data_IF_480671152380
#
_entry.id   IF_480671152380
#
_cell.length_a   1.000
_cell.length_b   1.000
_cell.length_c   1.000
_cell.angle_alpha   90.00
_cell.angle_beta   90.00
_cell.angle_gamma   90.00
#
_symmetry.space_group_name_H-M   'P 1'
#
loop_
_entity.id
_entity.type
_entity.pdbx_description
1 polymer ?
#
# COMPACT_ATOMS: atom_id res chain seq x y z
N UNK A 1 -28.00 9.95 -48.19
CA UNK A 1 -26.52 9.96 -47.81
C UNK A 1 -27.16 10.82 -46.97
N UNK A 2 -26.74 10.69 -45.47
CA UNK A 2 -26.43 11.96 -44.99
C UNK A 2 -25.18 11.63 -44.00
N UNK A 3 -24.10 12.19 -44.80
CA UNK A 3 -23.13 12.40 -43.60
C UNK A 3 -22.65 12.85 -42.17
N UNK A 4 -22.87 12.08 -41.58
CA UNK A 4 -22.79 12.60 -39.56
C UNK A 4 -21.58 12.73 -39.50
N UNK A 5 -21.21 13.85 -39.71
CA UNK A 5 -19.97 14.73 -39.41
C UNK A 5 -19.71 14.69 -38.24
N UNK A 6 -18.51 13.68 -37.89
CA UNK A 6 -18.74 13.25 -36.57
C UNK A 6 -17.70 14.64 -35.97
N UNK A 7 -18.47 15.62 -34.80
CA UNK A 7 -17.68 16.92 -34.36
C UNK A 7 -16.07 16.71 -34.04
N UNK A 8 -15.05 16.85 -34.41
CA UNK A 8 -13.42 16.93 -33.98
C UNK A 8 -13.22 16.77 -32.48
N UNK A 9 -12.53 15.84 -31.89
CA UNK A 9 -12.56 16.05 -30.46
C UNK A 9 -12.02 17.38 -29.95
N UNK A 10 -12.52 18.08 -29.15
CA UNK A 10 -12.36 19.31 -28.68
C UNK A 10 -11.33 19.26 -27.71
N UNK A 11 -9.88 19.76 -28.65
CA UNK A 11 -8.70 19.47 -28.51
C UNK A 11 -8.65 21.20 -27.35
N UNK A 12 -7.98 21.08 -26.37
CA UNK A 12 -7.89 22.30 -25.12
C UNK A 12 -8.99 22.83 -24.34
N UNK A 13 -10.18 21.69 -24.63
CA UNK A 13 -11.12 21.78 -22.89
C UNK A 13 -10.92 21.79 -21.85
N UNK A 14 -10.42 22.90 -20.76
CA UNK A 14 -10.48 22.19 -19.47
C UNK A 14 -11.53 21.61 -18.97
N UNK A 15 -11.79 20.68 -18.19
CA UNK A 15 -12.49 20.08 -17.62
C UNK A 15 -12.06 19.98 -16.32
N UNK A 16 -12.94 20.17 -15.28
CA UNK A 16 -12.95 20.47 -13.42
C UNK A 16 -13.06 18.98 -13.31
N UNK A 17 -12.37 18.10 -12.91
CA UNK A 17 -12.44 16.59 -12.50
C UNK A 17 -12.26 16.43 -11.39
N UNK A 18 -11.44 16.75 -10.35
CA UNK A 18 -11.11 16.78 -9.01
C UNK A 18 -11.57 18.00 -8.31
N UNK A 19 -12.51 18.04 -6.93
CA UNK A 19 -12.61 18.89 -6.24
C UNK A 19 -11.64 19.33 -5.16
N UNK A 20 -12.07 20.32 -3.99
CA UNK A 20 -10.83 20.71 -3.19
C UNK A 20 -10.47 19.16 -2.15
N UNK A 21 -11.76 18.61 -1.47
CA UNK A 21 -11.83 17.54 -0.86
C UNK A 21 -10.83 16.45 -1.34
N UNK A 22 -11.33 15.98 -2.71
CA UNK A 22 -10.60 14.58 -3.10
C UNK A 22 -9.03 14.57 -3.32
N UNK A 23 -9.31 15.61 -3.72
CA UNK A 23 -7.13 16.05 -3.55
C UNK A 23 -6.59 16.51 -2.78
N UNK A 24 -6.85 17.42 -1.14
CA UNK A 24 -6.88 16.85 -0.25
C UNK A 24 -6.42 15.83 0.31
N UNK A 25 -7.77 15.21 0.28
CA UNK A 25 -7.58 13.89 1.38
C UNK A 25 -7.04 13.40 0.47
N UNK A 26 -6.50 12.91 -0.83
CA UNK A 26 -5.55 11.97 -1.74
C UNK A 26 -3.95 12.33 -1.40
N UNK A 27 -3.91 13.56 -1.27
CA UNK A 27 -2.78 13.93 -0.74
C UNK A 27 -1.96 13.31 0.75
N UNK A 28 -3.23 13.95 1.60
CA UNK A 28 -2.54 13.71 3.03
C UNK A 28 -2.87 11.98 3.14
N UNK A 29 -3.80 11.08 2.53
CA UNK A 29 -3.40 9.87 2.23
C UNK A 29 -2.25 9.15 1.54
N UNK A 30 -1.77 9.82 0.72
CA UNK A 30 -0.42 9.22 -0.11
C UNK A 30 0.79 9.87 1.01
N UNK A 31 1.15 10.64 1.58
CA UNK A 31 2.16 11.19 2.46
C UNK A 31 1.76 10.60 4.00
N UNK A 32 0.52 10.01 4.47
CA UNK A 32 0.43 9.19 5.74
C UNK A 32 1.15 7.45 5.23
N UNK A 33 0.26 7.29 4.13
CA UNK A 33 0.73 5.51 3.44
C UNK A 33 2.45 5.73 3.14
N UNK A 34 2.88 6.66 3.00
CA UNK A 34 4.73 6.62 2.79
C UNK A 34 5.47 6.37 4.49
N UNK A 35 4.72 7.28 5.27
CA UNK A 35 5.37 7.26 6.50
C UNK A 35 5.40 6.04 7.22
N UNK A 36 3.67 5.73 6.93
CA UNK A 36 3.48 4.50 7.36
C UNK A 36 4.08 3.36 7.46
N UNK A 37 4.51 3.29 5.74
CA UNK A 37 5.50 1.85 5.28
C UNK A 37 6.83 2.11 5.99
N UNK A 38 7.29 3.37 5.50
CA UNK A 38 8.76 3.56 6.32
C UNK A 38 9.04 3.91 7.80
N UNK A 39 7.79 3.57 8.55
CA UNK A 39 7.75 3.42 10.24
C UNK A 39 7.61 2.28 10.46
N UNK A 40 6.79 1.05 9.31
CA UNK A 40 6.47 0.09 9.75
C UNK A 40 7.60 -0.57 9.35
N UNK A 41 8.76 -0.46 8.19
CA UNK A 41 9.50 -1.07 8.60
C UNK A 41 10.47 -0.94 9.63
N UNK A 42 10.78 0.41 9.90
CA UNK A 42 11.37 0.70 11.74
C UNK A 42 11.26 -0.02 12.56
N UNK A 43 9.68 -0.52 12.85
CA UNK A 43 8.92 -1.41 14.04
C UNK A 43 9.29 -2.62 13.54
N UNK A 44 8.81 -3.44 12.76
CA UNK A 44 10.01 -4.49 11.98
C UNK A 44 10.97 -4.70 12.39
N UNK A 45 12.05 -3.97 12.01
CA UNK A 45 13.51 -3.84 12.67
C UNK A 45 13.87 -4.44 13.89
N UNK A 46 12.91 -4.12 14.75
CA UNK A 46 12.84 -4.61 16.57
C UNK A 46 12.81 -5.90 16.51
N UNK A 47 11.93 -6.60 15.42
CA UNK A 47 11.54 -7.86 16.00
C UNK A 47 11.47 -8.61 14.03
N UNK A 48 12.89 -9.11 13.96
CA UNK A 48 12.57 -8.92 12.56
C UNK A 48 12.07 -10.49 11.91
N UNK A 49 10.90 -11.04 12.63
CA UNK A 49 10.48 -12.29 12.35
C UNK A 49 8.45 -12.33 11.75
N UNK A 50 8.48 -13.33 11.33
CA UNK A 50 6.60 -13.13 11.32
C UNK A 50 6.28 -14.82 11.76
N UNK A 51 4.99 -14.77 12.35
CA UNK A 51 4.86 -16.32 12.97
C UNK A 51 3.56 -16.26 12.88
N UNK A 52 2.26 -17.39 12.73
CA UNK A 52 1.42 -17.88 12.98
C UNK A 52 1.27 -18.46 14.22
N UNK A 53 -0.48 -17.99 14.36
CA UNK A 53 -1.00 -18.04 15.77
C UNK A 53 -0.69 -17.01 17.02
N UNK A 54 -0.90 -17.52 17.72
CA UNK A 54 -0.30 -15.97 18.87
C UNK A 54 0.51 -15.81 19.59
N UNK A 55 1.64 -17.26 19.37
CA UNK A 55 2.90 -17.30 20.38
C UNK A 55 4.17 -16.38 19.32
N UNK A 56 5.21 -16.33 19.80
CA UNK A 56 6.24 -15.81 18.89
C UNK A 56 7.78 -16.78 19.41
N UNK A 57 8.11 -17.84 18.32
CA UNK A 57 8.59 -19.12 18.43
C UNK A 57 9.58 -18.71 17.15
N UNK A 58 11.04 -17.82 17.45
CA UNK A 58 11.74 -18.11 16.28
C UNK A 58 12.05 -19.14 15.76
N UNK A 59 11.49 -20.20 16.18
CA UNK A 59 12.18 -21.34 15.61
C UNK A 59 10.57 -21.69 14.78
N UNK A 60 9.66 -21.17 15.02
CA UNK A 60 8.33 -21.44 14.05
C UNK A 60 8.21 -20.35 13.04
N UNK A 61 8.74 -19.23 12.89
CA UNK A 61 8.94 -17.98 12.15
C UNK A 61 9.14 -18.49 10.78
N UNK A 62 7.69 -18.41 10.03
CA UNK A 62 7.77 -18.53 8.66
C UNK A 62 8.26 -17.44 7.55
N UNK A 63 8.34 -16.89 8.38
CA UNK A 63 9.48 -15.23 7.49
C UNK A 63 10.32 -14.74 8.63
N UNK A 64 11.37 -14.40 8.57
CA UNK A 64 12.50 -13.46 8.94
C UNK A 64 13.99 -12.82 7.90
N UNK A 65 14.31 -11.61 8.73
CA UNK A 65 15.65 -10.72 8.10
C UNK A 65 16.21 -10.85 8.92
N UNK A 66 17.51 -11.19 8.76
CA UNK A 66 18.72 -11.06 9.78
C UNK A 66 20.01 -11.38 9.21
N UNK A 67 20.93 -11.06 10.39
CA UNK A 67 22.22 -11.66 9.36
C UNK A 67 22.87 -12.82 10.36
N UNK A 68 23.62 -13.12 9.76
CA UNK A 68 24.99 -15.07 9.83
C UNK A 68 26.24 -14.34 10.03
N UNK A 69 26.59 -14.39 10.90
CA UNK A 69 28.48 -14.08 10.92
C UNK A 69 29.03 -15.55 11.07
N UNK A 70 29.98 -15.47 9.83
CA UNK A 70 31.06 -16.68 9.85
C UNK A 70 32.43 -15.87 9.65
N UNK A 71 32.91 -16.30 10.86
CA UNK A 71 34.36 -16.02 11.36
C UNK A 71 34.68 -14.57 11.33
N UNK A 72 34.98 -13.90 10.18
CA UNK A 72 35.06 -12.23 9.90
C UNK A 72 34.05 -11.60 8.72
N UNK A 73 33.20 -12.38 8.18
CA UNK A 73 31.84 -12.06 7.59
C UNK A 73 30.60 -11.94 7.86
N UNK A 74 30.05 -10.86 7.67
CA UNK A 74 28.35 -10.74 8.44
C UNK A 74 28.14 -10.46 7.15
N UNK A 75 26.80 -12.01 7.12
CA UNK A 75 25.62 -11.39 5.47
C UNK A 75 24.83 -11.54 6.03
N UNK A 76 23.98 -10.68 5.24
CA UNK A 76 22.62 -10.82 5.44
C UNK A 76 21.54 -11.42 4.84
N UNK A 77 20.42 -12.08 5.48
CA UNK A 77 19.38 -13.02 5.15
C UNK A 77 18.11 -12.93 5.32
N UNK A 78 17.41 -13.65 4.32
CA UNK A 78 16.13 -13.35 4.39
C UNK A 78 15.64 -14.81 4.45
N UNK A 79 15.12 -15.76 5.44
CA UNK A 79 14.36 -16.67 5.41
C UNK A 79 13.02 -16.75 5.35
N UNK A 80 12.64 -17.91 4.26
CA UNK A 80 11.16 -18.08 4.35
C UNK A 80 10.65 -19.43 4.46
N UNK A 81 10.43 -19.99 5.21
CA UNK A 81 9.81 -21.23 5.39
C UNK A 81 11.28 -22.28 5.58
N UNK A 82 11.93 -21.59 6.43
CA UNK A 82 13.82 -22.40 6.35
C UNK A 82 14.38 -22.18 4.81
N UNK A 83 14.23 -21.67 4.21
CA UNK A 83 15.12 -21.37 3.29
C UNK A 83 15.81 -20.20 3.21
N UNK A 84 17.50 -20.10 3.42
CA UNK A 84 17.78 -18.75 3.37
C UNK A 84 18.21 -18.35 2.43
N UNK A 85 17.88 -17.03 1.85
CA UNK A 85 18.39 -16.28 0.64
C UNK A 85 18.88 -15.02 1.29
N UNK A 86 20.45 -15.47 0.40
CA UNK A 86 21.92 -14.31 0.64
C UNK A 86 20.82 -13.06 0.37
N UNK A 87 20.77 -11.62 1.03
CA UNK A 87 20.54 -10.66 1.10
C UNK A 87 21.53 -9.50 1.47
N UNK A 88 22.63 -10.01 1.66
CA UNK A 88 24.16 -9.42 1.88
C UNK A 88 24.06 -7.93 1.09
N UNK A 89 24.35 -6.86 1.88
CA UNK A 89 24.54 -4.94 1.02
C UNK A 89 23.09 -5.01 0.53
N UNK A 90 22.16 -5.17 0.77
CA UNK A 90 20.47 -4.64 0.98
C UNK A 90 19.85 -5.02 1.79
N UNK A 91 19.80 -6.10 2.72
CA UNK A 91 18.71 -6.31 3.19
C UNK A 91 19.41 -7.44 4.69
N UNK A 92 19.50 -7.65 6.20
CA UNK A 92 19.85 -8.07 7.03
C UNK A 92 20.97 -7.56 7.38
N UNK A 93 21.94 -6.43 6.67
CA UNK A 93 23.06 -5.96 7.61
C UNK A 93 23.38 -4.46 6.96
N UNK A 94 23.49 -3.72 7.79
CA UNK A 94 24.09 -2.07 7.43
C UNK A 94 25.10 -2.31 7.95
N UNK A 95 25.97 -1.22 7.26
CA UNK A 95 27.84 -0.20 8.14
C UNK A 95 26.51 0.30 8.68
N UNK A 96 27.54 0.37 10.13
CA UNK A 96 27.51 1.23 11.23
C UNK A 96 28.59 1.85 11.58
N UNK A 97 28.73 2.88 12.63
CA UNK A 97 30.11 3.36 12.73
C UNK A 97 30.93 2.57 13.45
N UNK A 98 30.74 1.65 14.34
CA UNK A 98 31.78 0.66 14.89
C UNK A 98 32.09 -0.93 14.03
N UNK A 99 31.32 -0.69 12.48
CA UNK A 99 31.41 -2.60 11.54
C UNK A 99 29.98 -2.08 11.43
N UNK A 100 29.49 -3.67 10.99
CA UNK A 100 28.68 -4.32 10.15
C UNK A 100 27.45 -4.61 11.48
N UNK A 101 26.35 -4.21 11.48
CA UNK A 101 25.16 -4.46 12.44
C UNK A 101 23.79 -5.34 11.90
N UNK A 102 23.55 -6.14 12.34
CA UNK A 102 22.38 -6.15 11.93
C UNK A 102 21.20 -5.68 12.05
N UNK A 103 20.20 -5.59 10.83
CA UNK A 103 19.08 -4.90 10.53
C UNK A 103 18.30 -5.03 9.47
N UNK A 104 16.96 -5.47 10.00
CA UNK A 104 16.65 -6.18 8.84
C UNK A 104 16.22 -5.12 7.16
N UNK A 105 15.51 -3.32 7.52
CA UNK A 105 15.51 -2.93 6.60
C UNK A 105 16.42 -1.62 7.03
N UNK A 106 16.94 -1.11 5.80
CA UNK A 106 18.01 -0.51 6.30
C UNK A 106 17.54 1.14 6.19
N UNK A 107 18.34 2.08 7.38
CA UNK A 107 18.37 3.08 7.46
C UNK A 107 17.28 4.36 6.63
N UNK A 108 17.61 4.25 5.61
CA UNK A 108 17.39 5.33 4.44
C UNK A 108 15.61 5.07 4.07
N UNK A 109 15.32 3.29 3.96
CA UNK A 109 14.28 3.13 3.79
C UNK A 109 13.24 3.06 4.86
N UNK A 110 13.48 3.68 6.03
CA UNK A 110 13.01 3.36 7.67
C UNK A 110 12.53 5.38 7.84
N UNK A 111 11.33 5.33 8.98
CA UNK A 111 11.12 6.58 9.40
C UNK A 111 11.09 6.07 11.19
N UNK A 112 12.22 6.53 12.32
CA UNK A 112 13.07 7.69 11.70
C UNK A 112 14.18 6.76 11.42
N UNK A 113 15.10 7.02 10.59
CA UNK A 113 16.40 6.39 9.87
C UNK A 113 17.25 6.08 10.96
N UNK A 114 17.60 6.10 12.19
CA UNK A 114 18.04 6.03 13.15
C UNK A 114 17.49 4.88 14.11
N UNK A 115 17.77 3.81 14.32
CA UNK A 115 17.21 2.52 15.14
C UNK A 115 15.91 3.38 16.52
N UNK A 116 15.33 3.01 16.48
CA UNK A 116 14.30 3.56 17.68
C UNK A 116 12.93 3.13 17.35
N UNK A 117 12.58 1.72 18.25
CA UNK A 117 11.52 1.46 18.34
C UNK A 117 10.11 2.55 18.83
N UNK A 118 10.46 3.33 19.77
CA UNK A 118 9.35 4.60 20.26
C UNK A 118 9.33 5.33 19.93
N UNK A 119 9.94 5.27 18.96
CA UNK A 119 10.02 6.89 17.81
C UNK A 119 8.98 6.18 16.70
N UNK A 120 9.40 5.27 16.02
CA UNK A 120 8.80 4.52 14.75
C UNK A 120 7.27 4.13 15.31
N UNK A 121 6.77 3.79 16.04
CA UNK A 121 5.56 3.41 17.01
C UNK A 121 4.51 5.22 16.63
N UNK A 122 5.84 6.44 17.42
CA UNK A 122 4.62 7.65 17.61
C UNK A 122 4.74 7.81 16.07
N UNK A 123 5.35 7.68 15.21
CA UNK A 123 5.17 8.21 13.55
C UNK A 123 4.05 7.31 13.14
N UNK A 124 4.15 5.88 13.47
CA UNK A 124 3.27 5.11 12.75
C UNK A 124 1.97 5.65 13.25
N UNK A 125 1.56 5.42 14.69
CA UNK A 125 0.05 5.88 15.43
C UNK A 125 -0.41 7.09 14.69
N UNK A 126 0.58 8.50 14.71
CA UNK A 126 -0.22 9.58 14.35
C UNK A 126 -0.40 9.18 13.14
N UNK A 127 0.02 8.94 11.58
CA UNK A 127 -0.12 8.54 10.64
C UNK A 127 -1.06 8.03 10.16
N UNK A 128 -1.51 6.67 11.00
CA UNK A 128 -2.68 5.84 11.28
C UNK A 128 -3.62 6.25 11.32
N UNK A 129 -4.22 7.19 12.71
CA UNK A 129 -4.75 7.94 12.82
C UNK A 129 -5.19 9.06 11.59
N UNK A 130 -4.44 9.64 11.18
CA UNK A 130 -4.53 10.61 10.04
C UNK A 130 -5.02 10.07 8.78
N UNK A 131 -4.45 8.59 8.61
CA UNK A 131 -4.85 7.78 7.40
C UNK A 131 -6.39 7.58 7.45
N UNK A 132 -6.60 6.89 8.90
CA UNK A 132 -7.85 6.25 8.81
C UNK A 132 -9.03 7.61 9.08
N UNK A 133 -8.45 8.36 9.81
CA UNK A 133 -9.64 9.98 9.69
C UNK A 133 -10.16 10.47 8.20
N UNK A 134 -8.92 10.57 7.22
CA UNK A 134 -9.01 11.31 6.18
C UNK A 134 -9.81 9.99 5.13
N UNK A 135 -9.41 8.51 5.46
CA UNK A 135 -10.29 7.80 4.83
C UNK A 135 -11.67 7.85 4.78
N UNK A 136 -11.79 8.37 6.36
CA UNK A 136 -13.82 8.08 6.80
C UNK A 136 -14.19 9.14 6.29
N UNK A 137 -13.35 10.17 6.45
CA UNK A 137 -14.11 12.14 5.44
C UNK A 137 -14.00 11.58 4.20
N UNK A 138 -13.21 10.98 3.65
CA UNK A 138 -13.20 11.20 2.46
C UNK A 138 -14.59 10.12 2.04
N UNK A 139 -15.11 9.12 2.62
CA UNK A 139 -16.38 8.17 2.15
C UNK A 139 -17.35 9.25 2.64
N UNK A 140 -17.20 10.15 3.87
CA UNK A 140 -18.43 10.32 4.29
C UNK A 140 -19.08 11.31 3.54
N UNK A 141 -17.81 12.29 2.52
CA UNK A 141 -17.94 13.04 1.47
C UNK A 141 -18.30 12.52 0.54
N UNK A 142 -17.94 11.64 -0.30
CA UNK A 142 -18.21 11.13 -1.42
C UNK A 142 -19.50 10.15 -1.26
N UNK A 143 -20.09 9.81 -0.73
CA UNK A 143 -20.81 8.92 -0.94
C UNK A 143 -22.19 9.27 -0.90
N UNK A 144 -22.67 10.26 -0.55
CA UNK A 144 -23.88 11.07 -0.99
C UNK A 144 -24.07 11.55 -1.99
N UNK A 145 -23.26 11.88 -2.89
CA UNK A 145 -22.60 12.52 -4.49
C UNK A 145 -22.46 11.26 -5.36
N UNK A 146 -22.66 9.72 -5.02
CA UNK A 146 -22.39 9.08 -5.57
C UNK A 146 -20.90 9.10 -6.36
N UNK A 147 -20.59 9.37 -6.45
CA UNK A 147 -19.03 9.46 -6.62
C UNK A 147 -18.11 8.30 -6.34
N UNK A 148 -18.34 7.61 -5.45
CA UNK A 148 -17.56 6.35 -4.93
C UNK A 148 -18.12 5.36 -5.86
N UNK A 149 -19.49 5.21 -5.66
CA UNK A 149 -20.14 3.93 -7.24
C UNK A 149 -19.52 4.02 -8.75
N UNK A 150 -19.06 4.91 -8.49
CA UNK A 150 -18.29 5.24 -10.22
C UNK A 150 -17.58 4.33 -10.32
N UNK A 151 -16.03 4.38 -9.29
CA UNK A 151 -15.37 3.43 -9.53
C UNK A 151 -15.26 1.87 -8.83
N UNK A 152 -16.46 1.54 -8.34
CA UNK A 152 -17.28 0.10 -7.72
C UNK A 152 -16.78 -0.53 -8.91
N UNK A 153 -16.11 -1.91 -8.59
CA UNK A 153 -16.01 -3.20 -9.47
C UNK A 153 -17.19 -3.33 -9.58
N UNK A 154 -17.47 -4.59 -10.59
CA UNK A 154 -19.16 -4.69 -11.01
C UNK A 154 -18.85 -5.92 -11.43
N UNK A 155 -19.61 -7.29 -11.16
CA UNK A 155 -19.27 -8.30 -12.60
C UNK A 155 -19.26 -8.34 -13.83
N UNK A 156 -19.78 -6.97 -14.19
CA UNK A 156 -19.31 -6.88 -15.79
C UNK A 156 -18.09 -6.29 -16.01
N UNK A 157 -17.64 -5.81 -15.16
CA UNK A 157 -15.87 -5.28 -15.45
C UNK A 157 -15.15 -6.43 -15.63
N UNK A 158 -15.48 -7.83 -14.92
CA UNK A 158 -14.76 -8.87 -14.64
C UNK A 158 -14.06 -9.46 -16.32
N UNK A 159 -15.44 -9.35 -17.24
CA UNK A 159 -15.61 -10.22 -18.60
C UNK A 159 -14.03 -8.97 -19.21
N UNK A 160 -14.20 -7.80 -18.64
CA UNK A 160 -12.92 -6.97 -19.49
C UNK A 160 -11.65 -6.98 -19.00
N UNK A 161 -11.35 -7.29 -18.17
CA UNK A 161 -10.01 -7.21 -17.56
C UNK A 161 -9.20 -8.00 -18.16
N UNK A 162 -9.35 -8.93 -18.90
CA UNK A 162 -8.65 -9.78 -19.76
C UNK A 162 -7.96 -8.90 -21.05
N UNK A 163 -8.95 -8.41 -21.82
CA UNK A 163 -9.16 -7.65 -22.65
C UNK A 163 -8.49 -6.21 -22.46
N UNK A 164 -8.50 -5.72 -21.20
CA UNK A 164 -7.87 -4.23 -21.04
C UNK A 164 -6.46 -4.70 -20.69
N UNK A 165 -6.12 -5.87 -20.16
CA UNK A 165 -4.70 -6.44 -19.55
C UNK A 165 -4.13 -6.35 -20.81
N UNK A 166 -4.31 -6.94 -21.72
CA UNK A 166 -4.42 -7.80 -23.63
C UNK A 166 -4.02 -5.89 -23.89
N UNK A 167 -4.42 -5.27 -23.49
CA UNK A 167 -4.34 -3.73 -24.03
C UNK A 167 -3.08 -3.21 -23.51
N UNK A 168 -2.68 -3.20 -22.19
CA UNK A 168 -1.59 -2.42 -21.60
C UNK A 168 -0.42 -3.27 -21.82
N UNK A 169 -0.78 -4.98 -22.15
CA UNK A 169 0.35 -5.65 -22.75
C UNK A 169 0.88 -5.37 -24.38
N UNK A 170 0.25 -4.35 -25.04
CA UNK A 170 -0.04 -3.92 -26.09
C UNK A 170 -0.27 -5.06 -27.16
N UNK A 171 -0.56 -6.25 -26.94
CA UNK A 171 -1.65 -6.97 -27.98
C UNK A 171 -2.77 -7.11 -28.22
N UNK A 172 -3.77 -5.80 -27.31
CA UNK A 172 -4.73 -5.50 -28.25
C UNK A 172 -4.34 -3.94 -28.77
N UNK A 173 -4.94 -3.69 -29.71
CA UNK A 173 -4.75 -2.25 -30.14
C UNK A 173 -5.77 -0.90 -29.97
N UNK A 174 -7.45 -1.46 -29.43
CA UNK A 174 -8.20 -1.19 -29.33
C UNK A 174 -8.71 -0.91 -27.48
N UNK A 175 -8.55 0.22 -26.78
CA UNK A 175 -8.98 -0.03 -25.51
C UNK A 175 -10.85 -0.34 -25.63
N UNK A 176 -10.72 -1.36 -24.69
CA UNK A 176 -12.11 -1.64 -24.11
C UNK A 176 -12.27 -0.77 -22.42
N UNK A 177 -12.27 0.26 -22.62
CA UNK A 177 -12.94 1.01 -21.60
C UNK A 177 -13.97 1.45 -22.23
N UNK A 178 -15.08 1.60 -21.55
CA UNK A 178 -16.15 2.21 -21.62
C UNK A 178 -16.44 3.54 -19.79
N UNK A 179 -16.31 4.32 -19.96
CA UNK A 179 -16.72 5.66 -18.90
C UNK A 179 -15.53 6.04 -18.65
N UNK A 180 -15.50 6.58 -16.97
CA UNK A 180 -14.26 7.47 -16.97
C UNK A 180 -13.10 6.55 -15.97
N UNK A 181 -13.56 5.38 -15.34
CA UNK A 181 -12.44 4.72 -15.08
C UNK A 181 -12.41 2.71 -15.77
N UNK A 182 -11.14 2.78 -16.19
CA UNK A 182 -11.21 0.97 -16.57
C UNK A 182 -11.64 -0.41 -15.76
N UNK A 183 -11.75 -1.34 -15.99
CA UNK A 183 -11.82 -2.69 -15.54
C UNK A 183 -10.94 -2.48 -14.77
N UNK A 184 -9.62 -2.23 -14.83
CA UNK A 184 -8.09 -2.61 -13.88
C UNK A 184 -8.13 -1.46 -13.08
N UNK A 185 -8.71 -0.43 -12.75
CA UNK A 185 -8.11 0.62 -11.90
C UNK A 185 -9.77 0.66 -11.10
N UNK A 186 -11.21 0.18 -11.46
CA UNK A 186 -11.92 -0.35 -10.74
C UNK A 186 -12.33 -1.25 -10.02
N UNK A 187 -11.21 -2.18 -10.46
CA UNK A 187 -10.80 -3.46 -9.41
C UNK A 187 -9.73 -3.34 -8.31
N UNK A 188 -8.99 -2.27 -9.06
CA UNK A 188 -7.50 -1.73 -7.94
C UNK A 188 -8.41 -0.97 -6.64
N UNK A 189 -8.96 -0.01 -6.95
CA UNK A 189 -9.85 1.16 -6.49
C UNK A 189 -10.67 0.43 -5.19
N UNK A 190 -11.26 -0.45 -5.80
CA UNK A 190 -12.28 -1.68 -5.01
C UNK A 190 -11.53 -2.34 -4.19
N UNK A 191 -10.46 -2.65 -4.54
CA UNK A 191 -9.59 -4.11 -3.87
C UNK A 191 -8.70 -3.65 -2.13
N UNK A 192 -8.65 -1.74 -2.84
CA UNK A 192 -7.82 -1.03 -1.60
C UNK A 192 -9.05 -0.85 -0.78
N UNK A 193 -9.87 -0.07 -1.01
CA UNK A 193 -11.28 1.13 -0.56
C UNK A 193 -12.26 -0.50 0.29
N UNK A 194 -12.09 -1.63 -0.43
CA UNK A 194 -13.31 -2.56 0.55
C UNK A 194 -12.16 -3.98 1.65
N UNK A 195 -11.11 -3.97 0.98
CA UNK A 195 -10.49 -4.97 1.40
C UNK A 195 -9.03 -4.57 1.87
N UNK A 196 -8.23 -3.74 1.51
CA UNK A 196 -6.61 -3.45 1.80
C UNK A 196 -6.73 -2.78 3.16
N UNK A 197 -7.29 -1.19 2.89
CA UNK A 197 -7.64 -0.47 3.62
C UNK A 197 -8.26 -0.68 5.16
N UNK A 198 -9.79 -1.79 5.42
CA UNK A 198 -10.33 -2.13 6.51
C UNK A 198 -9.43 -3.06 7.10
N UNK A 199 -8.84 -3.85 6.24
CA UNK A 199 -7.73 -4.89 6.69
C UNK A 199 -6.45 -5.03 7.33
N UNK A 200 -6.04 -3.86 6.63
CA UNK A 200 -4.84 -3.10 7.45
C UNK A 200 -5.31 -2.31 8.81
N UNK A 201 -6.09 -1.48 8.97
CA UNK A 201 -7.01 -1.06 10.06
C UNK A 201 -7.07 -1.69 11.18
N UNK A 202 -8.13 -3.02 10.98
CA UNK A 202 -8.08 -4.38 11.73
C UNK A 202 -6.91 -4.72 12.25
N UNK A 203 -6.12 -5.30 11.54
CA UNK A 203 -4.97 -5.59 11.86
C UNK A 203 -4.08 -5.71 12.63
N UNK A 204 -3.85 -3.39 12.44
CA UNK A 204 -3.43 -2.88 13.18
C UNK A 204 -3.84 -2.78 15.07
N UNK A 205 -4.90 -2.52 14.49
CA UNK A 205 -6.17 -2.41 15.84
C UNK A 205 -5.75 -3.90 16.55
N UNK A 206 -5.90 -4.82 15.91
CA UNK A 206 -5.62 -6.37 16.43
C UNK A 206 -4.34 -6.42 17.38
N UNK A 207 -3.43 -5.53 17.24
CA UNK A 207 -2.22 -5.84 17.32
C UNK A 207 -1.79 -5.04 18.82
N UNK A 208 -2.84 -4.04 18.94
CA UNK A 208 -2.28 -3.16 20.01
C UNK A 208 -3.40 -3.72 21.48
N UNK A 209 -2.32 -3.70 22.30
CA UNK A 209 -2.60 -4.08 23.92
C UNK A 209 -3.99 -3.24 24.46
N UNK A 210 -4.01 -1.95 24.29
CA UNK A 210 -5.10 -1.37 24.89
C UNK A 210 -6.47 -1.18 24.07
N UNK A 211 -6.31 -1.82 23.06
CA UNK A 211 -7.80 -2.08 21.55
C UNK A 211 -8.19 -3.30 22.61
N UNK A 212 -7.30 -4.19 22.94
CA UNK A 212 -7.59 -5.99 23.00
C UNK A 212 -8.62 -5.76 24.13
N UNK A 213 -8.67 -4.51 25.39
CA UNK A 213 -9.24 -4.66 26.26
C UNK A 213 -10.88 -4.86 25.83
N UNK A 214 -11.09 -3.89 25.38
CA UNK A 214 -12.05 -3.32 24.93
C UNK A 214 -12.59 -4.45 24.00
N UNK A 215 -11.73 -4.87 22.97
CA UNK A 215 -11.96 -5.70 21.46
C UNK A 215 -10.99 -7.13 21.68
N UNK A 216 -11.13 -7.49 22.82
CA UNK A 216 -10.68 -9.16 23.21
C UNK A 216 -10.69 -10.31 21.93
N UNK A 217 -11.95 -9.90 21.23
CA UNK A 217 -12.41 -11.19 19.80
C UNK A 217 -11.47 -10.38 18.54
N UNK A 218 -11.28 -9.52 18.45
CA UNK A 218 -10.32 -8.79 17.44
C UNK A 218 -8.92 -9.52 17.15
N UNK A 219 -8.36 -10.16 17.96
CA UNK A 219 -7.29 -11.27 17.53
C UNK A 219 -7.38 -12.58 16.74
N UNK A 220 -8.59 -12.88 17.90
CA UNK A 220 -8.84 -14.00 17.31
C UNK A 220 -10.20 -13.97 15.94
N UNK A 221 -10.18 -12.89 15.62
CA UNK A 221 -10.28 -12.64 13.79
C UNK A 221 -9.40 -13.22 12.73
N UNK A 222 -8.20 -12.68 13.03
CA UNK A 222 -6.82 -13.25 12.49
C UNK A 222 -6.25 -14.20 12.66
N UNK A 223 -6.58 -14.80 13.84
CA UNK A 223 -6.41 -16.70 14.13
C UNK A 223 -5.01 -16.08 14.70
N UNK A 224 -5.26 -14.89 15.57
CA UNK A 224 -4.13 -14.95 17.04
C UNK A 224 -3.69 -13.68 16.54
N UNK A 225 -2.50 -12.62 17.65
CA UNK A 225 -1.81 -11.30 17.24
C UNK A 225 -1.04 -11.56 16.32
N UNK A 226 0.05 -12.56 16.47
CA UNK A 226 1.04 -13.15 15.48
C UNK A 226 0.41 -12.84 13.55
N UNK A 227 -0.34 -13.57 13.69
CA UNK A 227 -1.33 -14.07 12.75
C UNK A 227 -1.34 -12.16 11.64
N UNK A 228 -2.33 -11.89 13.18
CA UNK A 228 -2.68 -10.09 12.97
C UNK A 228 -1.44 -9.59 12.22
N UNK A 229 -0.08 -9.71 12.61
CA UNK A 229 0.70 -9.02 12.54
C UNK A 229 1.45 -9.81 10.91
N UNK A 230 1.60 -10.76 10.87
CA UNK A 230 1.45 -11.15 9.36
C UNK A 230 1.06 -11.00 8.74
N UNK A 231 -0.37 -10.56 8.73
CA UNK A 231 -1.44 -10.41 7.84
C UNK A 231 -1.53 -8.71 7.20
N UNK A 232 -0.89 -7.94 8.51
CA UNK A 232 -0.44 -6.32 9.14
C UNK A 232 0.73 -6.43 8.02
N UNK A 233 1.59 -7.09 7.48
CA UNK A 233 3.02 -6.92 7.11
C UNK A 233 2.54 -7.19 5.31
N UNK A 234 1.83 -8.60 5.13
CA UNK A 234 1.72 -8.49 4.02
C UNK A 234 0.89 -7.18 3.44
N UNK A 235 -0.18 -6.66 3.94
CA UNK A 235 -1.20 -5.85 3.75
C UNK A 235 -0.57 -4.50 3.20
N UNK A 236 0.59 -4.31 3.76
CA UNK A 236 1.76 -2.86 3.66
C UNK A 236 2.45 -3.33 2.61
N UNK A 237 2.50 -4.57 1.73
CA UNK A 237 3.43 -4.76 0.99
C UNK A 237 2.31 -4.78 -0.32
N UNK A 238 0.67 -5.07 -0.02
CA UNK A 238 -0.45 -4.57 -1.04
C UNK A 238 -0.34 -3.54 -1.16
N UNK A 239 -0.16 -2.29 0.06
CA UNK A 239 0.07 -0.48 -0.49
C UNK A 239 1.28 -0.65 -1.26
N UNK A 240 1.93 -1.16 -0.93
CA UNK A 240 2.86 -0.48 -1.73
C UNK A 240 2.93 -1.09 -3.29
N UNK A 241 2.78 -2.49 -3.79
CA UNK A 241 2.38 -2.85 -5.25
C UNK A 241 1.22 -2.52 -5.57
N UNK A 242 0.00 -1.88 -4.70
CA UNK A 242 -0.96 -0.43 -5.38
C UNK A 242 -0.19 1.04 -5.82
N UNK A 243 0.63 1.65 -4.81
CA UNK A 243 0.86 2.52 -5.40
C UNK A 243 1.96 2.78 -6.11
N UNK A 244 2.68 1.36 -6.26
CA UNK A 244 3.69 1.22 -7.55
C UNK A 244 3.16 1.15 -9.02
N UNK A 245 2.12 0.15 -8.50
CA UNK A 245 1.38 -0.23 -10.22
C UNK A 245 0.07 1.66 -10.66
N UNK A 246 -0.72 2.19 -9.58
CA UNK A 246 -0.67 3.49 -9.59
C UNK A 246 0.19 4.49 -10.37
N UNK A 247 1.38 4.39 -9.45
CA UNK A 247 2.00 6.01 -10.16
C UNK A 247 2.63 5.77 -11.76
N UNK A 248 2.92 4.23 -11.98
CA UNK A 248 3.18 4.15 -12.81
C UNK A 248 1.85 3.66 -13.96
N UNK A 249 0.70 4.03 -13.57
CA UNK A 249 -0.47 4.05 -14.93
C UNK A 249 -0.48 5.86 -14.79
N UNK A 250 -0.50 6.53 -13.67
CA UNK A 250 -0.24 7.77 -14.02
C UNK A 250 0.78 8.59 -14.74
N UNK A 251 2.31 7.70 -14.66
CA UNK A 251 3.16 7.89 -15.74
C UNK A 251 2.86 7.76 -17.07
N UNK A 252 2.11 6.36 -17.49
CA UNK A 252 1.99 6.17 -18.49
C UNK A 252 0.41 6.95 -19.28
N UNK A 253 -0.36 7.40 -18.84
CA UNK A 253 -1.41 7.38 -19.13
C UNK A 253 -1.33 9.20 -19.26
N UNK A 254 -0.55 9.84 -19.42
CA UNK A 254 -0.44 11.18 -19.28
C UNK A 254 0.17 11.83 -18.17
N UNK A 255 0.85 11.78 -17.89
CA UNK A 255 1.51 12.31 -16.71
C UNK A 255 1.45 13.91 -16.09
N UNK A 256 1.55 15.03 -17.12
CA UNK A 256 1.47 16.27 -16.86
C UNK A 256 -0.19 16.63 -16.54
N UNK A 257 -1.43 15.90 -17.31
CA UNK A 257 -2.45 16.41 -17.55
C UNK A 257 -3.08 15.50 -15.76
N UNK A 258 -2.48 14.56 -15.58
CA UNK A 258 -3.22 13.79 -14.10
C UNK A 258 -2.38 14.57 -13.04
N UNK A 259 -0.90 14.83 -12.68
CA UNK A 259 -0.92 15.62 -12.15
C UNK A 259 -1.39 17.25 -11.89
N UNK A 260 -1.31 17.74 -12.70
CA UNK A 260 -2.60 18.92 -12.97
C UNK A 260 -3.58 18.60 -12.69
N UNK A 261 -4.50 17.63 -12.44
CA UNK A 261 -6.05 17.39 -12.32
C UNK A 261 -5.94 17.22 -10.23
N UNK A 262 -4.92 16.32 -10.54
CA UNK A 262 -4.54 16.67 -8.82
C UNK A 262 -4.11 17.47 -8.01
N UNK A 263 -3.49 18.82 -8.90
CA UNK A 263 -3.03 19.43 -8.13
C UNK A 263 -3.97 20.85 -8.07
N UNK A 264 -4.60 20.96 -9.55
CA UNK A 264 -5.28 22.06 -9.37
C UNK A 264 -6.91 22.24 -9.59
N UNK A 265 -7.16 20.84 -9.97
CA UNK A 265 -8.38 20.02 -10.07
C UNK A 265 -8.72 19.98 -11.43
N UNK A 266 -8.22 20.49 -12.84
CA UNK A 266 -8.73 20.91 -14.47
C UNK A 266 -7.52 19.87 -15.01
N UNK A 267 -8.32 19.13 -15.91
CA UNK A 267 -7.70 18.44 -16.47
C UNK A 267 -7.58 18.77 -18.00
#
# INVERSE_FOLDING_TARGET
MAETSAKPPLAGRLVYRHNRITRLTHWLSALALMILFMSGLQIFNAHPYLYWGSTSDPDKAFFSIGASQNDDDVRGFINFYGRKIDTTGFLGVQQGAFGPQARGFPSWLTVPGYYSLAAARRWHFFFGWLFAITGVFYLLYNLPVGHVRKFFFTPHDIKKVPAMAAYYLHVRKTSPQEGEYNPLQKMAYTGVFVVLAPLILLSGMAMSPQLNIAFHWLPALFGGRQSARAIHFILAFGFLFFALGHVFMVLTQGFLNNMRSMTSGWY
#
